data_IF_343085683961
#
_entry.id   IF_343085683961
#
_cell.length_a   1.000
_cell.length_b   1.000
_cell.length_c   1.000
_cell.angle_alpha   90.00
_cell.angle_beta   90.00
_cell.angle_gamma   90.00
#
_symmetry.space_group_name_H-M   'P 1'
#
loop_
_entity.id
_entity.type
_entity.pdbx_description
1 polymer ?
#
# COMPACT_ATOMS: atom_id res chain seq x y z
N UNK A 1 -19.37 -23.71 21.31
CA UNK A 1 -19.77 -22.21 21.10
C UNK A 1 -18.53 -22.25 20.27
N UNK A 2 -18.50 -22.04 18.78
CA UNK A 2 -16.93 -22.25 18.34
C UNK A 2 -16.14 -20.53 18.01
N UNK A 3 -14.73 -20.39 18.55
CA UNK A 3 -14.34 -19.31 18.60
C UNK A 3 -14.35 -18.76 17.03
N UNK A 4 -14.72 -17.72 16.98
CA UNK A 4 -14.96 -16.89 15.95
C UNK A 4 -13.64 -15.66 15.98
N UNK A 5 -12.51 -16.10 15.97
CA UNK A 5 -11.47 -15.05 15.96
C UNK A 5 -11.48 -14.31 14.64
N UNK A 6 -11.38 -13.11 14.76
CA UNK A 6 -11.34 -12.33 13.70
C UNK A 6 -10.62 -11.23 14.02
N UNK A 7 -9.34 -11.18 14.38
CA UNK A 7 -8.60 -9.60 14.50
C UNK A 7 -9.33 -8.10 13.29
N UNK A 8 -9.29 -7.24 14.52
CA UNK A 8 -10.19 -6.24 14.28
C UNK A 8 -9.62 -5.65 13.41
N UNK A 9 -8.60 -5.80 12.52
CA UNK A 9 -7.89 -5.13 10.70
C UNK A 9 -9.00 -4.43 10.43
N UNK A 10 -10.11 -3.58 10.68
CA UNK A 10 -10.54 -2.59 10.13
C UNK A 10 -10.25 -2.41 8.50
N UNK A 11 -10.68 -2.91 7.39
CA UNK A 11 -9.79 -2.68 6.56
C UNK A 11 -10.67 -1.61 5.90
N UNK A 12 -10.31 -0.74 5.92
CA UNK A 12 -10.95 0.60 5.04
C UNK A 12 -11.70 0.55 4.00
N UNK A 13 -12.76 0.61 4.00
CA UNK A 13 -13.18 0.15 2.66
C UNK A 13 -13.26 1.18 2.16
N UNK A 14 -12.64 2.47 1.76
CA UNK A 14 -12.86 4.14 1.84
C UNK A 14 -11.68 4.32 0.69
N UNK A 15 -10.83 3.27 0.48
CA UNK A 15 -10.11 3.42 -0.50
C UNK A 15 -9.10 5.14 -0.28
N UNK A 16 -9.11 5.69 0.56
CA UNK A 16 -8.45 6.46 0.77
C UNK A 16 -7.68 6.76 1.49
N UNK A 17 -5.93 5.82 1.22
CA UNK A 17 -4.70 5.58 1.28
C UNK A 17 -4.63 7.38 1.92
N UNK A 18 -5.07 7.49 3.71
CA UNK A 18 -4.41 8.87 4.21
C UNK A 18 -2.53 8.74 4.29
N UNK A 19 -2.71 10.05 3.55
CA UNK A 19 -1.51 10.98 3.34
C UNK A 19 -0.65 10.32 3.54
N UNK A 20 -0.25 9.42 5.28
CA UNK A 20 0.73 9.51 6.28
C UNK A 20 0.94 8.08 6.44
N UNK A 21 -0.15 7.04 6.02
CA UNK A 21 0.21 5.56 6.43
C UNK A 21 1.53 4.82 5.32
N UNK A 22 2.84 5.20 5.86
CA UNK A 22 3.46 3.70 5.62
C UNK A 22 3.20 2.96 5.74
N UNK A 23 2.98 2.05 6.61
CA UNK A 23 2.13 1.03 6.46
C UNK A 23 0.94 0.51 5.94
N UNK A 24 0.74 1.27 4.82
CA UNK A 24 -0.13 0.43 4.00
C UNK A 24 0.45 -0.18 3.37
N UNK A 25 -0.11 -1.03 2.76
CA UNK A 25 0.11 -2.49 2.05
C UNK A 25 0.60 -1.82 0.48
N UNK A 26 1.54 -2.79 -0.60
CA UNK A 26 1.58 -2.32 -1.76
C UNK A 26 0.59 -3.05 -2.64
N UNK A 27 -0.10 -4.02 -1.74
CA UNK A 27 -1.37 -4.45 -2.31
C UNK A 27 -2.58 -3.87 -2.42
N UNK A 28 -2.35 -3.17 -1.39
CA UNK A 28 -3.88 -2.34 -1.45
C UNK A 28 -3.70 -1.16 -2.25
N UNK A 29 -2.61 -0.69 -2.32
CA UNK A 29 -2.08 0.48 -3.76
C UNK A 29 -2.45 0.18 -4.90
N UNK A 30 -2.39 -1.16 -5.10
CA UNK A 30 -2.67 -1.53 -6.83
C UNK A 30 -4.11 -1.98 -7.01
N UNK A 31 -4.81 -1.64 -5.68
CA UNK A 31 -5.85 -1.66 -5.92
C UNK A 31 -6.57 -0.45 -6.53
N UNK A 32 -5.84 0.64 -6.28
CA UNK A 32 -6.52 2.29 -6.09
C UNK A 32 -5.76 2.85 -7.57
N UNK A 33 -4.24 2.00 -7.77
CA UNK A 33 -3.27 2.44 -8.37
C UNK A 33 -3.17 1.56 -10.03
N UNK A 34 -3.49 0.52 -9.71
CA UNK A 34 -3.42 -0.32 -10.67
C UNK A 34 -2.44 -2.02 -10.47
N UNK A 35 -2.87 -2.64 -10.96
CA UNK A 35 -1.74 -3.74 -10.79
C UNK A 35 0.08 -3.36 -11.00
N UNK A 36 0.06 -2.89 -12.14
CA UNK A 36 1.13 -2.32 -12.36
C UNK A 36 1.88 -1.25 -11.62
N UNK A 37 1.31 -0.51 -10.35
CA UNK A 37 1.76 -0.13 -9.46
C UNK A 37 3.43 -1.00 -8.45
N UNK A 38 3.72 -0.40 -8.68
CA UNK A 38 5.10 -1.31 -7.96
C UNK A 38 5.21 -2.56 -8.48
N UNK A 39 5.50 -2.79 -9.61
CA UNK A 39 5.66 -4.42 -10.30
C UNK A 39 6.68 -4.63 -10.16
N UNK A 40 6.81 -6.25 -9.93
CA UNK A 40 7.81 -6.70 -9.51
C UNK A 40 8.11 -6.91 -7.94
N UNK A 41 7.02 -5.84 -6.80
CA UNK A 41 7.42 -6.25 -5.58
C UNK A 41 6.24 -6.87 -4.92
N UNK A 42 6.43 -7.56 -3.79
CA UNK A 42 5.78 -7.92 -3.11
C UNK A 42 4.35 -7.50 -2.77
N UNK A 43 3.41 -8.01 -3.15
CA UNK A 43 2.03 -7.53 -2.40
C UNK A 43 1.86 -6.98 -0.60
N UNK A 44 2.68 -7.64 -0.10
CA UNK A 44 2.46 -8.06 1.37
C UNK A 44 3.43 -6.58 2.00
N UNK A 45 4.36 -5.84 0.80
CA UNK A 45 5.47 -5.24 1.62
C UNK A 45 4.64 -3.91 1.70
N UNK A 46 5.33 -3.16 2.48
CA UNK A 46 4.41 -1.91 3.01
C UNK A 46 5.04 -0.50 2.20
N UNK A 47 4.36 0.10 1.93
CA UNK A 47 4.70 1.81 1.32
C UNK A 47 6.24 2.15 1.61
N UNK A 48 6.09 2.17 3.11
CA UNK A 48 7.79 2.31 3.64
C UNK A 48 8.98 1.84 3.40
N UNK A 49 8.57 0.55 3.10
CA UNK A 49 10.00 -0.61 2.50
C UNK A 49 10.20 -0.07 0.86
N UNK A 50 9.01 -0.08 0.48
CA UNK A 50 8.80 0.51 -1.20
C UNK A 50 9.47 1.68 -1.08
N UNK A 51 9.21 2.75 -0.34
CA UNK A 51 9.71 4.07 -0.61
C UNK A 51 11.03 4.14 -0.19
N UNK A 52 11.70 3.80 0.85
CA UNK A 52 12.93 3.88 1.03
C UNK A 52 13.77 2.70 -0.21
N UNK A 53 13.41 1.67 -0.26
CA UNK A 53 14.35 1.58 -1.72
C UNK A 53 13.79 2.09 -3.19
N UNK A 54 12.92 2.92 -3.18
CA UNK A 54 13.10 3.38 -4.12
C UNK A 54 13.64 4.86 -4.19
N UNK A 55 14.20 5.00 -2.82
CA UNK A 55 14.85 6.71 -2.73
C UNK A 55 13.76 7.67 -3.21
N UNK A 56 12.22 7.85 -2.48
CA UNK A 56 11.25 8.27 -2.45
C UNK A 56 10.77 8.92 -1.57
N UNK A 57 10.44 10.16 -1.26
CA UNK A 57 10.05 10.62 0.25
C UNK A 57 8.78 10.51 0.45
N UNK A 58 7.96 9.85 -0.72
CA UNK A 58 6.22 10.15 -0.19
C UNK A 58 5.63 8.76 -1.39
N UNK A 59 4.43 8.62 -1.37
CA UNK A 59 3.42 7.84 -2.72
C UNK A 59 3.67 8.72 -3.66
N UNK A 60 3.41 10.34 -3.46
CA UNK A 60 3.07 11.37 -4.54
C UNK A 60 4.05 11.83 -5.11
N UNK A 61 5.63 11.38 -4.86
CA UNK A 61 7.01 11.14 -5.42
C UNK A 61 7.20 10.04 -5.68
N UNK A 62 6.57 9.09 -5.45
CA UNK A 62 7.15 7.56 -6.40
C UNK A 62 5.69 7.74 -7.39
N UNK A 63 4.72 7.90 -7.32
CA UNK A 63 3.81 8.36 -8.70
C UNK A 63 4.40 9.02 -9.54
N UNK A 64 4.67 10.12 -9.28
CA UNK A 64 5.29 11.16 -10.20
C UNK A 64 6.34 10.57 -11.20
N UNK A 65 7.10 9.46 -10.37
CA UNK A 65 8.81 9.03 -11.26
C UNK A 65 8.25 7.75 -11.77
N UNK A 66 7.12 6.80 -11.55
CA UNK A 66 6.82 5.78 -11.44
C UNK A 66 5.83 5.61 -12.31
N UNK A 67 4.51 6.34 -12.32
CA UNK A 67 3.20 6.51 -13.14
C UNK A 67 2.84 7.71 -13.95
N UNK A 68 3.38 6.96 -15.27
CA UNK A 68 3.34 7.58 -16.19
C UNK A 68 2.57 6.66 -17.33
#
# INVERSE_FOLDING_TARGET
MARKGLDGRHRDTTGRIDKKHGNTRVGSLRKTYGDHFAKGRRKDMMLKTLLAETGTESLHAYLRKHHK
#
